data_IF_888121616576
#
_entry.id   IF_888121616576
#
_cell.length_a   1.000
_cell.length_b   1.000
_cell.length_c   1.000
_cell.angle_alpha   90.00
_cell.angle_beta   90.00
_cell.angle_gamma   90.00
#
_symmetry.space_group_name_H-M   'P 1'
#
loop_
_entity.id
_entity.type
_entity.pdbx_description
1 polymer ?
#
# COMPACT_ATOMS: atom_id res chain seq x y z
N UNK A 1 40.05 -36.09 34.57
CA UNK A 1 38.71 -35.84 33.98
C UNK A 1 38.54 -34.49 33.45
N UNK A 2 39.91 -34.50 31.97
CA UNK A 2 40.18 -33.40 31.23
C UNK A 2 38.26 -33.57 30.11
N UNK A 3 37.36 -32.11 30.75
CA UNK A 3 36.49 -32.05 29.21
C UNK A 3 37.51 -31.53 28.18
N UNK A 4 37.13 -32.33 27.08
CA UNK A 4 37.48 -32.03 25.74
C UNK A 4 35.85 -30.96 25.40
N UNK A 5 36.14 -29.88 25.38
CA UNK A 5 35.70 -28.65 24.31
C UNK A 5 35.76 -28.44 23.19
N UNK A 6 35.23 -29.92 22.71
CA UNK A 6 35.42 -29.92 21.00
C UNK A 6 34.81 -28.65 19.57
N UNK A 7 36.27 -27.95 19.76
CA UNK A 7 36.23 -26.99 18.90
C UNK A 7 35.76 -27.80 17.43
N UNK A 8 34.55 -27.54 17.42
CA UNK A 8 33.69 -28.11 15.28
C UNK A 8 34.84 -27.43 14.58
N UNK A 9 35.36 -28.53 13.56
CA UNK A 9 36.40 -28.20 12.07
C UNK A 9 35.85 -26.82 11.91
N UNK A 10 36.68 -26.67 11.21
CA UNK A 10 36.45 -25.15 10.56
C UNK A 10 35.47 -25.62 9.29
N UNK A 11 35.43 -26.70 8.52
CA UNK A 11 34.72 -27.28 7.70
C UNK A 11 33.13 -26.91 8.27
N UNK A 12 32.94 -27.87 9.97
CA UNK A 12 31.73 -27.74 10.28
C UNK A 12 31.49 -26.66 10.79
N UNK A 13 32.00 -25.81 10.95
CA UNK A 13 31.46 -24.23 11.06
C UNK A 13 31.14 -23.51 10.26
N UNK A 14 31.96 -23.57 8.88
CA UNK A 14 31.46 -22.77 8.13
C UNK A 14 30.41 -23.31 7.02
N UNK A 15 30.00 -24.70 7.35
CA UNK A 15 28.27 -25.40 6.62
C UNK A 15 27.00 -24.65 8.05
N UNK A 16 27.58 -24.51 9.00
CA UNK A 16 26.99 -23.87 10.09
C UNK A 16 26.48 -22.42 9.60
N UNK A 17 27.45 -21.80 9.52
CA UNK A 17 27.51 -20.27 8.73
C UNK A 17 26.51 -20.08 7.45
N UNK A 18 27.09 -21.38 6.50
CA UNK A 18 26.28 -21.16 5.65
C UNK A 18 24.58 -21.46 5.54
N UNK A 19 24.48 -22.29 6.52
CA UNK A 19 23.04 -23.38 6.63
C UNK A 19 22.19 -21.61 7.57
N UNK A 20 23.00 -21.06 8.36
CA UNK A 20 22.26 -19.97 9.19
C UNK A 20 21.80 -18.75 8.16
N UNK A 21 22.78 -18.53 7.11
CA UNK A 21 22.78 -17.35 6.29
C UNK A 21 21.63 -17.74 4.87
N UNK A 22 21.58 -18.98 4.82
CA UNK A 22 20.20 -19.30 4.05
C UNK A 22 18.75 -19.59 4.38
N UNK A 23 19.52 -19.94 5.78
CA UNK A 23 17.59 -20.22 6.27
C UNK A 23 17.12 -18.41 6.98
N UNK A 24 18.37 -17.26 6.96
CA UNK A 24 17.90 -16.09 7.25
C UNK A 24 17.68 -15.04 6.06
N UNK A 25 17.99 -16.20 4.83
CA UNK A 25 17.75 -15.41 3.10
C UNK A 25 16.38 -15.05 3.08
N UNK A 26 15.90 -13.88 2.96
CA UNK A 26 13.82 -13.45 2.65
C UNK A 26 13.50 -14.44 2.06
N UNK A 27 14.18 -14.94 0.56
CA UNK A 27 13.93 -15.88 -0.71
C UNK A 27 13.65 -17.26 0.28
N UNK A 28 14.40 -17.58 1.23
CA UNK A 28 14.32 -18.92 1.48
C UNK A 28 12.73 -18.87 2.61
N UNK A 29 12.79 -17.76 3.40
CA UNK A 29 11.48 -17.69 4.07
C UNK A 29 10.40 -17.65 3.72
N UNK A 30 10.18 -16.62 2.16
CA UNK A 30 9.11 -16.94 1.64
C UNK A 30 8.69 -18.37 0.95
N UNK A 31 9.37 -18.40 0.31
CA UNK A 31 8.89 -19.70 -0.39
C UNK A 31 9.13 -21.12 0.55
N UNK A 32 9.57 -20.71 1.69
CA UNK A 32 8.82 -21.84 2.93
C UNK A 32 7.13 -21.86 3.06
N UNK A 33 6.89 -20.44 3.28
CA UNK A 33 5.50 -20.20 3.90
C UNK A 33 4.38 -20.37 2.38
N UNK A 34 3.70 -20.89 2.24
CA UNK A 34 2.80 -20.82 1.28
C UNK A 34 1.64 -20.37 0.98
N UNK A 35 1.20 -19.32 2.01
CA UNK A 35 0.42 -18.41 2.11
C UNK A 35 1.16 -17.18 1.71
N UNK A 36 2.45 -16.75 1.98
CA UNK A 36 3.20 -15.85 1.48
C UNK A 36 3.39 -16.21 0.48
N UNK A 37 4.00 -17.12 -0.38
CA UNK A 37 3.89 -17.28 -1.02
C UNK A 37 2.64 -16.97 -2.87
N UNK A 38 1.74 -17.41 -2.31
CA UNK A 38 0.62 -17.14 -2.72
C UNK A 38 0.26 -15.68 -2.94
N UNK A 39 0.40 -14.89 -1.91
CA UNK A 39 0.32 -13.31 -1.71
C UNK A 39 0.99 -13.25 -2.91
N UNK A 40 2.68 -12.81 -2.52
CA UNK A 40 3.64 -12.72 -3.61
C UNK A 40 3.35 -13.01 -4.97
N UNK A 41 2.13 -13.57 -5.11
CA UNK A 41 2.33 -14.13 -6.70
C UNK A 41 1.02 -13.43 -7.12
N UNK A 42 -0.34 -13.06 -6.21
CA UNK A 42 -0.99 -12.10 -6.98
C UNK A 42 -0.81 -10.91 -6.95
N UNK A 43 0.09 -10.39 -5.58
CA UNK A 43 0.92 -8.77 -5.92
C UNK A 43 1.41 -8.75 -7.01
N UNK A 44 2.15 -9.40 -7.28
CA UNK A 44 3.23 -9.42 -9.04
C UNK A 44 2.08 -9.57 -10.25
N UNK A 45 1.05 -10.23 -9.69
CA UNK A 45 0.34 -10.13 -10.99
C UNK A 45 -0.80 -9.47 -11.25
N UNK A 46 -1.11 -8.23 -10.03
CA UNK A 46 -1.47 -7.30 -10.11
C UNK A 46 -0.89 -6.24 -10.18
N UNK A 47 0.66 -6.08 -10.14
CA UNK A 47 1.53 -5.32 -10.56
C UNK A 47 2.06 -5.56 -11.87
N UNK A 48 2.19 -6.51 -12.57
CA UNK A 48 2.29 -7.20 -14.13
C UNK A 48 0.91 -6.46 -15.01
N UNK A 49 -0.31 -6.93 -14.46
CA UNK A 49 -1.57 -6.01 -15.21
C UNK A 49 -1.14 -4.74 -15.19
N UNK A 50 -1.10 -3.71 -14.16
CA UNK A 50 -0.81 -2.45 -14.21
C UNK A 50 -0.07 -2.25 -14.97
N UNK A 51 1.50 -2.45 -15.27
CA UNK A 51 2.38 -2.40 -15.71
C UNK A 51 1.91 -2.34 -17.64
N UNK A 52 1.70 -4.07 -17.08
CA UNK A 52 1.11 -4.04 -18.96
C UNK A 52 -0.41 -3.66 -19.64
N UNK A 53 -0.96 -3.05 -19.01
CA UNK A 53 -2.64 -2.64 -19.09
C UNK A 53 -2.30 -2.02 -20.61
N UNK A 54 -1.53 -1.44 -21.51
CA UNK A 54 -1.70 -0.56 -22.52
C UNK A 54 -0.90 -2.13 -23.81
N UNK A 55 -0.54 -2.94 -23.17
CA UNK A 55 -0.41 -3.94 -23.64
C UNK A 55 -1.51 -5.23 -23.97
N UNK A 56 -2.06 -5.69 -22.73
CA UNK A 56 -2.69 -6.59 -22.79
C UNK A 56 -4.06 -6.28 -22.66
N UNK A 57 -4.57 -4.72 -22.46
CA UNK A 57 -6.08 -4.79 -23.11
C UNK A 57 -6.64 -5.23 -24.42
N UNK A 58 -7.21 -5.54 -24.34
CA UNK A 58 -7.67 -6.11 -26.18
C UNK A 58 -8.62 -4.77 -26.31
N UNK A 59 -9.51 -3.79 -25.68
CA UNK A 59 -10.11 -2.13 -26.01
C UNK A 59 -9.49 -1.14 -25.47
N UNK A 60 -9.80 -0.23 -26.12
CA UNK A 60 -9.74 1.48 -25.23
C UNK A 60 -11.04 1.18 -23.92
N UNK A 61 -10.40 1.50 -22.79
CA UNK A 61 -11.29 0.79 -21.90
C UNK A 61 -12.53 2.25 -21.24
N UNK A 62 -12.40 3.20 -22.04
CA UNK A 62 -12.99 4.14 -22.64
C UNK A 62 -13.95 4.25 -24.01
N UNK A 63 -13.82 3.32 -24.32
CA UNK A 63 -14.52 3.16 -25.94
C UNK A 63 -16.16 3.07 -25.50
N UNK A 64 -17.43 3.69 -25.79
CA UNK A 64 -18.47 4.01 -25.95
C UNK A 64 -18.88 3.14 -26.98
N UNK A 65 -19.82 2.17 -26.72
CA UNK A 65 -20.48 1.71 -27.83
C UNK A 65 -22.23 1.28 -27.28
N UNK A 66 -23.09 2.49 -27.73
CA UNK A 66 -24.44 2.27 -26.95
C UNK A 66 -25.60 0.76 -27.36
N UNK A 67 -24.64 0.51 -28.66
CA UNK A 67 -25.26 -0.53 -29.39
C UNK A 67 -24.99 -1.87 -28.69
N UNK A 68 -24.27 -1.97 -27.66
CA UNK A 68 -23.00 -3.31 -27.07
C UNK A 68 -23.34 -2.98 -25.72
N UNK A 69 -24.43 -2.45 -25.69
CA UNK A 69 -24.67 -2.38 -23.59
C UNK A 69 -24.88 -3.85 -23.01
N UNK A 70 -24.56 -3.84 -21.92
CA UNK A 70 -24.56 -5.11 -20.93
C UNK A 70 -24.56 -6.47 -21.67
N UNK A 71 -23.72 -6.49 -22.70
CA UNK A 71 -23.84 -7.78 -23.18
C UNK A 71 -23.00 -8.68 -22.05
N UNK A 72 -23.23 -10.34 -22.29
CA UNK A 72 -22.83 -11.15 -21.74
C UNK A 72 -21.09 -11.30 -22.32
N UNK A 73 -21.17 -12.64 -20.99
CA UNK A 73 -19.11 -12.85 -21.45
C UNK A 73 -19.31 -13.40 -22.85
N UNK A 74 -17.92 -12.90 -23.57
CA UNK A 74 -18.00 -13.63 -24.82
C UNK A 74 -18.59 -13.01 -26.07
N UNK A 75 -19.69 -11.77 -25.91
CA UNK A 75 -20.16 -11.45 -26.65
C UNK A 75 -19.39 -10.63 -28.12
N UNK A 76 -19.51 -10.91 -29.41
CA UNK A 76 -18.99 -10.30 -30.23
C UNK A 76 -19.61 -9.20 -30.67
N UNK A 77 -18.76 -8.26 -30.82
CA UNK A 77 -19.26 -6.67 -31.52
C UNK A 77 -19.74 -6.29 -33.02
N UNK A 78 -20.84 -5.64 -33.20
CA UNK A 78 -20.99 -5.29 -34.58
C UNK A 78 -19.46 -5.01 -35.89
N UNK A 79 -18.45 -4.93 -34.71
CA UNK A 79 -17.10 -4.47 -35.21
C UNK A 79 -16.46 -6.10 -35.00
N UNK A 80 -16.62 -6.97 -35.01
CA UNK A 80 -15.99 -8.16 -34.67
C UNK A 80 -15.01 -8.28 -33.63
N UNK A 81 -15.23 -7.77 -32.11
CA UNK A 81 -14.36 -7.62 -31.35
C UNK A 81 -15.02 -7.99 -30.53
N UNK A 82 -14.37 -8.74 -29.59
CA UNK A 82 -14.49 -10.20 -28.27
C UNK A 82 -14.37 -9.64 -27.11
N UNK A 83 -15.77 -9.51 -26.95
CA UNK A 83 -15.45 -9.15 -25.20
C UNK A 83 -15.74 -10.09 -24.44
N UNK A 84 -14.57 -10.11 -23.82
CA UNK A 84 -14.15 -11.44 -23.34
C UNK A 84 -15.08 -11.73 -21.67
N UNK A 85 -15.11 -10.63 -20.84
CA UNK A 85 -15.84 -10.49 -19.70
C UNK A 85 -17.20 -9.88 -20.44
N UNK A 86 -17.30 -9.50 -21.17
CA UNK A 86 -18.87 -8.75 -21.66
C UNK A 86 -18.55 -7.33 -21.74
N UNK A 87 -19.81 -6.40 -21.58
CA UNK A 87 -19.80 -5.21 -21.46
C UNK A 87 -20.62 -4.48 -20.63
N UNK A 88 -19.94 -3.14 -20.04
CA UNK A 88 -21.17 -2.53 -18.77
C UNK A 88 -22.33 -1.77 -19.70
N UNK A 89 -23.22 -0.79 -18.84
CA UNK A 89 -23.87 0.26 -19.08
C UNK A 89 -23.59 0.73 -19.97
N UNK A 90 -22.26 1.36 -20.19
CA UNK A 90 -22.34 2.07 -21.71
C UNK A 90 -22.01 1.44 -22.96
N UNK A 91 -21.72 0.12 -22.90
CA UNK A 91 -20.76 -0.85 -23.74
C UNK A 91 -19.44 -0.59 -24.06
N UNK A 92 -18.90 -0.43 -22.92
CA UNK A 92 -17.13 -0.27 -22.51
C UNK A 92 -16.62 -2.14 -22.28
N UNK A 93 -15.72 -2.59 -22.80
CA UNK A 93 -15.37 -3.62 -22.48
C UNK A 93 -14.68 -3.72 -20.98
N UNK A 94 -15.56 -4.78 -20.14
CA UNK A 94 -15.24 -4.88 -18.82
C UNK A 94 -14.07 -5.44 -18.99
N UNK A 95 -13.47 -6.40 -19.61
CA UNK A 95 -12.05 -6.74 -19.01
C UNK A 95 -11.06 -5.72 -19.04
N UNK A 96 -10.95 -4.85 -20.24
CA UNK A 96 -10.08 -4.00 -20.50
C UNK A 96 -9.86 -2.49 -19.20
N UNK A 97 -11.28 -2.39 -19.26
CA UNK A 97 -11.29 -1.44 -17.72
C UNK A 97 -10.97 -1.97 -16.75
N UNK A 98 -11.51 -3.74 -16.01
CA UNK A 98 -10.77 -4.20 -15.05
C UNK A 98 -9.02 -3.96 -15.23
N UNK A 99 -8.59 -4.26 -16.31
CA UNK A 99 -6.93 -4.09 -16.48
C UNK A 99 -6.51 -2.82 -16.41
N UNK A 100 -7.02 -1.83 -16.76
CA UNK A 100 -6.80 -0.37 -16.30
C UNK A 100 -7.40 0.02 -14.85
N UNK A 101 -8.06 -0.58 -14.44
CA UNK A 101 -8.59 -0.20 -12.75
C UNK A 101 -7.68 -0.86 -11.97
N UNK A 102 -6.70 -1.81 -12.45
CA UNK A 102 -5.57 -2.13 -11.55
C UNK A 102 -4.28 -1.23 -11.95
N UNK A 103 -4.24 -0.74 -12.34
CA UNK A 103 -3.15 0.28 -12.54
C UNK A 103 -3.21 1.61 -11.89
N UNK A 104 -5.13 1.75 -11.81
CA UNK A 104 -5.42 3.25 -10.93
C UNK A 104 -5.31 2.95 -8.74
N UNK A 105 -5.53 1.81 -9.25
CA UNK A 105 -5.72 1.40 -7.92
C UNK A 105 -4.42 1.44 -7.62
N UNK A 106 -3.54 0.92 -7.99
CA UNK A 106 -1.73 0.73 -7.73
C UNK A 106 -1.07 1.88 -7.20
N UNK A 107 -1.81 2.91 -8.65
CA UNK A 107 -0.99 4.40 -8.14
C UNK A 107 -1.49 5.20 -6.98
N UNK A 108 -2.58 4.70 -6.72
CA UNK A 108 -3.56 5.16 -5.44
C UNK A 108 -3.06 4.64 -4.25
N UNK A 109 -2.72 3.23 -4.64
CA UNK A 109 -1.87 3.00 -3.17
C UNK A 109 -0.37 2.76 -2.76
N UNK A 110 0.16 3.30 -3.76
CA UNK A 110 1.47 3.40 -3.40
C UNK A 110 1.34 5.12 -3.50
N UNK A 111 0.88 5.90 -4.19
CA UNK A 111 0.44 7.28 -4.13
C UNK A 111 0.14 8.03 -2.32
N UNK A 112 -1.02 7.45 -2.01
CA UNK A 112 -1.54 7.57 -0.81
C UNK A 112 -0.44 7.30 0.19
N UNK A 113 0.09 5.80 0.27
CA UNK A 113 1.06 5.49 1.21
C UNK A 113 2.29 6.17 1.02
N UNK A 114 2.77 6.78 0.47
CA UNK A 114 3.87 7.69 0.13
C UNK A 114 3.54 8.86 0.94
N UNK A 115 2.51 9.84 0.60
CA UNK A 115 2.18 10.88 1.49
C UNK A 115 1.97 10.66 2.82
N UNK A 116 1.35 10.09 2.79
CA UNK A 116 1.13 9.71 4.76
C UNK A 116 2.28 9.08 5.07
N UNK A 117 2.88 8.44 4.92
CA UNK A 117 4.37 7.37 4.93
C UNK A 117 5.07 8.51 4.77
N UNK A 118 5.37 9.48 4.31
CA UNK A 118 6.35 10.71 4.40
C UNK A 118 6.27 12.01 5.59
N UNK A 119 5.20 12.05 5.43
CA UNK A 119 4.66 12.84 6.55
C UNK A 119 4.57 12.13 7.84
N UNK A 120 3.83 10.87 7.85
CA UNK A 120 3.90 10.55 9.26
C UNK A 120 4.76 10.21 9.66
N UNK A 121 5.71 9.24 9.08
CA UNK A 121 7.52 9.22 9.53
C UNK A 121 8.24 10.50 10.33
N UNK A 122 8.27 11.33 9.27
CA UNK A 122 9.03 12.35 9.99
C UNK A 122 8.41 13.49 11.43
N UNK A 123 7.05 13.02 11.50
CA UNK A 123 6.11 13.57 12.79
C UNK A 123 6.42 12.43 13.45
N UNK A 124 6.80 11.27 13.40
CA UNK A 124 6.82 10.22 13.72
C UNK A 124 8.14 10.10 14.95
N UNK A 125 9.04 10.27 13.82
CA UNK A 125 10.66 10.51 14.05
C UNK A 125 10.75 11.62 15.30
N UNK A 126 10.55 13.28 14.79
CA UNK A 126 10.29 13.96 15.56
C UNK A 126 10.28 13.81 16.90
N UNK A 127 8.57 13.04 16.91
CA UNK A 127 7.97 13.19 18.44
C UNK A 127 8.59 12.28 19.32
N UNK A 128 9.10 11.11 18.71
CA UNK A 128 9.10 9.93 19.15
C UNK A 128 10.97 10.40 19.96
N UNK A 129 11.94 11.16 18.96
CA UNK A 129 13.16 11.25 19.78
C UNK A 129 13.14 12.55 20.54
N UNK A 130 12.67 13.39 20.21
CA UNK A 130 12.67 14.99 21.09
C UNK A 130 11.78 14.15 22.86
N UNK A 131 10.37 13.90 22.37
CA UNK A 131 9.79 13.17 23.65
C UNK A 131 8.95 15.14 24.02
N UNK A 132 8.96 15.08 25.39
CA UNK A 132 8.71 16.55 25.88
C UNK A 132 7.41 17.12 24.92
N UNK A 133 7.22 18.61 25.06
CA UNK A 133 6.39 19.49 24.78
C UNK A 133 6.60 19.18 22.83
N UNK A 134 7.52 18.87 22.41
CA UNK A 134 7.16 18.46 20.76
C UNK A 134 6.14 17.46 20.65
N UNK A 135 6.38 16.28 21.82
CA UNK A 135 5.73 15.16 21.47
C UNK A 135 4.78 15.23 21.22
N UNK A 136 4.21 16.37 22.86
CA UNK A 136 2.48 16.33 23.29
C UNK A 136 2.18 17.10 22.15
N UNK A 137 2.68 17.69 21.50
CA UNK A 137 1.88 19.00 20.34
C UNK A 137 1.77 18.29 19.25
N UNK A 138 2.47 17.86 18.74
CA UNK A 138 2.49 16.79 17.48
C UNK A 138 1.31 15.44 17.48
N UNK A 139 1.12 14.61 18.93
CA UNK A 139 0.92 13.67 19.42
C UNK A 139 -1.09 14.46 19.36
N UNK A 140 -1.11 15.46 19.59
CA UNK A 140 -2.44 16.33 20.28
C UNK A 140 -2.84 16.72 18.70
N UNK A 141 -2.48 17.02 17.74
CA UNK A 141 -2.66 17.18 16.86
C UNK A 141 -3.28 15.92 15.80
N UNK A 142 -2.46 14.94 15.99
CA UNK A 142 -2.65 13.36 15.32
C UNK A 142 -3.65 12.95 15.85
N UNK A 143 -3.94 12.99 17.22
CA UNK A 143 -4.89 12.87 17.84
C UNK A 143 -6.59 13.17 17.56
N UNK A 144 -6.09 15.05 17.66
CA UNK A 144 -7.30 15.25 16.65
C UNK A 144 -7.75 15.12 15.05
N UNK A 145 -6.86 14.57 14.59
CA UNK A 145 -7.46 13.88 13.51
C UNK A 145 -7.75 12.14 13.29
N UNK A 146 -7.34 11.74 14.50
CA UNK A 146 -7.92 10.05 14.97
C UNK A 146 -9.47 10.55 15.17
N UNK A 147 -9.71 11.42 16.14
CA UNK A 147 -10.62 12.04 16.23
C UNK A 147 -12.07 11.91 14.95
N UNK A 148 -11.83 12.07 14.11
CA UNK A 148 -12.59 11.61 12.88
C UNK A 148 -12.54 9.96 12.38
N UNK A 149 -13.80 9.29 12.31
CA UNK A 149 -13.42 8.23 11.69
C UNK A 149 -12.87 8.13 10.02
N UNK A 150 -11.49 7.23 9.92
CA UNK A 150 -10.77 7.92 8.61
C UNK A 150 -11.39 7.99 7.50
N UNK A 151 -12.28 7.29 7.47
CA UNK A 151 -13.60 7.16 5.74
C UNK A 151 -13.92 8.56 5.68
N UNK A 152 -14.47 8.88 6.97
CA UNK A 152 -15.44 10.62 6.86
C UNK A 152 -14.22 11.78 7.01
N UNK A 153 -12.73 11.56 7.42
CA UNK A 153 -12.09 12.36 7.11
C UNK A 153 -11.48 12.30 5.71
N UNK A 154 -11.33 11.05 4.97
CA UNK A 154 -10.83 11.11 3.74
C UNK A 154 -12.28 12.12 2.58
N UNK A 155 -13.39 11.09 3.18
CA UNK A 155 -14.48 12.34 2.46
C UNK A 155 -14.71 13.50 2.18
N UNK A 156 -14.31 14.07 3.61
CA UNK A 156 -14.34 15.31 3.85
C UNK A 156 -13.33 16.35 3.16
N UNK A 157 -12.23 15.62 2.74
CA UNK A 157 -10.83 16.06 2.41
C UNK A 157 -11.55 16.12 0.46
N UNK A 158 -11.30 15.11 0.10
CA UNK A 158 -12.00 14.83 -1.44
C UNK A 158 -13.29 15.73 -1.23
N UNK A 159 -14.08 16.05 -0.53
CA UNK A 159 -15.13 16.85 -0.94
C UNK A 159 -14.23 18.59 -0.87
N UNK A 160 -13.71 18.70 -0.29
CA UNK A 160 -12.75 20.22 -0.51
C UNK A 160 -12.03 20.34 -1.71
N UNK A 161 -11.25 19.28 -1.34
CA UNK A 161 -10.23 19.53 -2.76
C UNK A 161 -10.55 19.42 -4.26
N UNK A 162 -12.02 18.47 -4.40
CA UNK A 162 -12.26 18.21 -5.45
C UNK A 162 -12.51 16.50 -6.07
N UNK A 163 -12.99 15.60 -7.02
CA UNK A 163 -12.76 14.65 -7.34
C UNK A 163 -11.70 14.86 -8.54
N UNK A 164 -10.93 12.89 -8.28
CA UNK A 164 -9.44 13.24 -8.84
C UNK A 164 -8.98 11.94 -8.46
N UNK A 165 -7.92 11.72 -9.13
CA UNK A 165 -6.58 10.68 -8.50
C UNK A 165 -5.99 11.50 -7.62
N UNK A 166 -5.65 13.02 -8.19
CA UNK A 166 -4.84 13.45 -7.20
C UNK A 166 -5.38 13.93 -6.09
N UNK A 167 -6.13 14.01 -6.07
CA UNK A 167 -6.72 14.62 -4.63
C UNK A 167 -7.43 13.33 -3.67
N UNK A 168 -7.77 12.21 -4.38
CA UNK A 168 -7.94 11.09 -3.43
C UNK A 168 -6.73 10.42 -3.12
N UNK A 169 -5.55 10.37 -3.71
CA UNK A 169 -4.12 10.54 -3.09
C UNK A 169 -3.82 11.05 -1.75
N UNK A 170 -3.70 12.81 -1.99
CA UNK A 170 -3.52 13.44 -1.04
C UNK A 170 -4.39 13.28 0.22
N UNK A 171 -6.25 12.87 -0.04
CA UNK A 171 -7.13 12.72 0.54
C UNK A 171 -6.78 12.06 1.78
N UNK A 172 -6.51 10.17 1.20
CA UNK A 172 -6.36 9.09 2.11
C UNK A 172 -5.15 8.71 2.21
N UNK A 173 -4.08 9.17 2.06
CA UNK A 173 -2.44 9.86 2.38
C UNK A 173 -2.54 11.03 3.27
N UNK A 174 -3.80 12.10 3.50
CA UNK A 174 -3.27 12.91 4.70
C UNK A 174 -4.49 12.50 5.78
N UNK A 175 -5.31 11.20 5.52
CA UNK A 175 -5.90 10.86 6.67
C UNK A 175 -5.14 9.75 7.02
N UNK A 176 -4.35 8.90 6.52
CA UNK A 176 -3.32 8.24 7.56
C UNK A 176 -2.03 8.69 7.84
N UNK A 177 -1.41 9.77 7.60
CA UNK A 177 -0.63 10.33 8.29
C UNK A 177 -0.99 10.17 10.00
N UNK A 178 -1.45 10.32 10.92
CA UNK A 178 -1.62 9.74 12.29
C UNK A 178 -1.25 8.40 12.55
N UNK A 179 -1.79 7.61 11.91
CA UNK A 179 -1.45 5.95 12.08
C UNK A 179 0.13 5.93 11.97
N UNK A 180 0.84 6.49 10.88
CA UNK A 180 2.13 6.09 10.45
C UNK A 180 3.13 6.76 11.81
N UNK A 181 2.55 8.05 12.01
CA UNK A 181 3.08 9.03 12.93
C UNK A 181 3.44 8.23 14.46
N UNK A 182 1.87 7.59 14.69
CA UNK A 182 2.56 6.95 15.83
C UNK A 182 2.91 5.67 16.10
N UNK A 183 2.62 5.28 14.69
CA UNK A 183 3.75 3.45 14.59
C UNK A 183 5.17 3.57 14.58
N UNK A 184 5.28 5.17 13.90
CA UNK A 184 6.73 5.35 14.20
C UNK A 184 7.33 5.63 15.49
N UNK A 185 6.42 6.73 15.98
CA UNK A 185 7.32 7.36 17.22
C UNK A 185 7.17 5.91 18.50
N UNK A 186 6.07 5.17 18.25
CA UNK A 186 6.38 3.78 19.07
C UNK A 186 7.91 2.98 19.03
N UNK A 187 8.46 2.79 17.41
CA UNK A 187 9.41 2.16 17.15
C UNK A 187 10.57 3.23 17.73
N UNK A 188 10.34 4.51 17.29
CA UNK A 188 11.46 5.47 17.95
C UNK A 188 11.89 5.05 19.59
N UNK A 189 10.62 5.60 19.98
CA UNK A 189 10.88 5.14 21.67
C UNK A 189 11.74 3.76 22.01
N UNK A 190 11.32 2.47 21.20
CA UNK A 190 12.56 1.10 21.33
C UNK A 190 13.88 1.64 21.60
N UNK A 191 13.91 2.29 19.80
CA UNK A 191 15.34 2.27 19.28
C UNK A 191 16.12 3.20 20.17
N UNK A 192 15.93 4.50 20.29
CA UNK A 192 16.35 5.39 21.17
C UNK A 192 17.17 5.06 22.32
N UNK A 193 16.67 3.83 23.29
CA UNK A 193 16.84 3.62 24.71
C UNK A 193 18.14 1.94 24.09
N UNK A 194 18.42 1.84 23.39
CA UNK A 194 19.78 0.99 22.76
C UNK A 194 21.09 1.53 23.35
N UNK A 195 21.79 0.01 23.89
CA UNK A 195 23.06 0.58 24.49
C UNK A 195 24.03 1.45 22.86
N UNK A 196 24.03 1.58 21.63
CA UNK A 196 24.59 1.82 20.65
C UNK A 196 23.78 3.46 20.72
N UNK A 197 22.93 3.81 20.82
CA UNK A 197 22.53 5.07 20.76
C UNK A 197 22.82 5.98 22.19
N UNK A 198 22.81 4.94 22.91
CA UNK A 198 23.64 6.00 24.01
C UNK A 198 25.30 5.77 24.52
N UNK A 199 25.95 5.49 23.59
CA UNK A 199 27.19 5.19 23.56
C UNK A 199 27.45 6.33 22.10
N UNK A 200 26.65 5.99 20.97
CA UNK A 200 26.95 7.57 20.21
C UNK A 200 26.15 8.82 20.74
N UNK A 201 25.93 8.94 22.11
CA UNK A 201 25.76 10.49 22.85
C UNK A 201 26.37 10.40 23.58
N UNK A 202 27.16 9.16 23.91
CA UNK A 202 28.25 10.04 25.11
C UNK A 202 29.36 10.18 24.18
N UNK A 203 29.33 9.55 23.01
CA UNK A 203 30.33 10.04 22.15
C UNK A 203 30.73 11.60 21.37
N UNK A 204 29.34 12.24 21.77
CA UNK A 204 28.97 13.76 21.72
C UNK A 204 28.34 13.28 20.12
N UNK A 205 27.93 12.32 19.34
CA UNK A 205 27.31 12.73 18.18
C UNK A 205 26.30 13.44 18.17
N UNK A 206 25.64 14.73 17.44
CA UNK A 206 24.56 15.29 17.25
C UNK A 206 23.62 14.25 17.16
N UNK A 207 21.64 14.99 17.52
CA UNK A 207 20.59 14.64 17.58
C UNK A 207 20.22 14.28 16.29
N UNK A 208 20.80 14.85 15.44
CA UNK A 208 20.58 14.29 13.56
C UNK A 208 20.91 13.21 13.18
N UNK A 209 22.09 13.33 13.72
CA UNK A 209 23.33 11.63 13.25
C UNK A 209 22.45 10.54 13.81
N UNK A 210 22.22 10.84 15.15
CA UNK A 210 21.95 9.93 15.78
C UNK A 210 20.54 9.43 15.21
N UNK A 211 19.55 10.31 14.83
CA UNK A 211 18.19 10.50 14.44
C UNK A 211 18.11 9.20 12.69
N UNK A 212 19.28 9.57 12.25
CA UNK A 212 19.08 9.29 10.69
C UNK A 212 19.89 8.34 10.26
N UNK A 213 21.07 8.38 11.45
CA UNK A 213 22.12 7.27 10.94
C UNK A 213 22.16 5.86 11.90
N UNK A 214 21.37 6.16 13.20
CA UNK A 214 21.26 5.10 13.81
C UNK A 214 19.66 4.71 14.28
N UNK A 215 18.58 5.37 14.81
CA UNK A 215 17.83 5.33 14.50
C UNK A 215 16.50 4.92 13.71
N UNK A 216 16.69 5.70 12.04
CA UNK A 216 15.94 5.02 11.49
C UNK A 216 16.43 3.93 10.75
N UNK A 217 17.29 3.79 10.22
CA UNK A 217 17.53 2.61 9.96
C UNK A 217 17.55 1.15 10.17
N UNK A 218 17.32 1.44 11.64
CA UNK A 218 16.62 0.57 12.52
C UNK A 218 15.29 0.46 12.50
N UNK A 219 14.54 1.43 12.15
CA UNK A 219 12.98 1.07 12.07
C UNK A 219 12.05 1.39 11.16
N UNK A 220 13.17 1.24 9.99
CA UNK A 220 12.82 0.45 8.43
C UNK A 220 12.56 -0.51 8.28
N UNK A 221 12.08 -1.92 8.93
CA UNK A 221 11.41 -3.17 8.44
C UNK A 221 10.63 -3.16 9.10
N UNK A 222 10.11 -2.52 10.40
CA UNK A 222 8.24 -2.30 10.77
C UNK A 222 7.63 -1.06 9.90
N UNK A 223 8.45 0.08 9.59
CA UNK A 223 7.53 0.21 8.48
C UNK A 223 7.82 0.17 7.13
N UNK A 224 8.57 -0.57 6.78
CA UNK A 224 8.45 -1.29 5.31
C UNK A 224 6.72 -1.97 5.60
N UNK A 225 6.85 -2.84 6.43
CA UNK A 225 5.83 -3.71 7.05
C UNK A 225 4.29 -3.07 7.19
N UNK A 226 3.99 -1.90 7.57
CA UNK A 226 3.21 -1.10 7.79
C UNK A 226 2.45 -0.76 6.38
N UNK A 227 4.05 0.07 6.39
CA UNK A 227 3.42 0.57 4.67
C UNK A 227 2.20 -0.51 3.77
N UNK A 228 3.09 -1.74 3.51
CA UNK A 228 2.93 -2.30 2.52
C UNK A 228 1.37 -3.01 3.00
N UNK A 229 1.03 -2.64 4.69
CA UNK A 229 -0.47 -3.15 5.00
C UNK A 229 -1.54 -2.02 4.52
N UNK A 230 -0.54 -1.08 4.62
CA UNK A 230 -1.39 0.34 4.27
C UNK A 230 -1.75 0.61 2.72
N UNK A 231 -1.08 0.05 2.14
CA UNK A 231 -1.24 0.19 0.57
C UNK A 231 -2.61 -0.94 -0.01
N UNK A 232 -2.66 -1.94 0.58
CA UNK A 232 -4.30 -2.48 0.85
C UNK A 232 -5.09 -1.80 1.43
N UNK A 233 -4.71 -1.48 2.43
CA UNK A 233 -6.16 -0.33 2.87
C UNK A 233 -6.68 0.87 2.10
N UNK A 234 -6.01 1.45 1.24
CA UNK A 234 -5.70 2.73 0.62
C UNK A 234 -6.38 2.12 -0.70
N UNK A 235 -6.32 0.60 -1.23
CA UNK A 235 -7.42 0.24 -2.56
C UNK A 235 -8.58 0.18 -1.85
N UNK A 236 -9.14 -0.09 -0.30
CA UNK A 236 -10.01 -0.71 -0.22
C UNK A 236 -11.29 1.03 0.05
N UNK A 237 -10.29 1.72 0.50
CA UNK A 237 -10.37 3.16 0.76
C UNK A 237 -11.07 3.69 -0.27
N UNK A 238 -10.08 3.68 -1.45
CA UNK A 238 -10.33 3.99 -2.96
C UNK A 238 -11.71 4.00 -3.48
N UNK A 239 -11.68 2.07 -3.32
CA UNK A 239 -13.08 1.91 -3.45
C UNK A 239 -14.08 2.10 -3.31
N UNK A 240 -14.08 2.39 -1.62
CA UNK A 240 -15.38 2.71 -0.79
C UNK A 240 -15.42 4.47 -1.32
N UNK A 241 -14.24 5.14 -1.31
CA UNK A 241 -14.70 6.23 -1.70
C UNK A 241 -15.45 6.75 -3.28
N UNK A 242 -15.01 6.05 -4.21
CA UNK A 242 -15.24 6.24 -5.81
C UNK A 242 -16.96 5.24 -5.48
N UNK A 243 -17.24 4.42 -4.69
CA UNK A 243 -18.85 3.82 -4.76
C UNK A 243 -19.37 4.83 -3.80
N UNK A 244 -18.77 5.66 -3.13
CA UNK A 244 -19.49 6.59 -2.32
C UNK A 244 -20.12 7.82 -3.59
N UNK A 245 -19.47 7.74 -4.65
CA UNK A 245 -19.26 9.24 -6.15
C UNK A 245 -18.50 9.94 -5.31
N UNK A 246 -17.64 10.13 -4.39
CA UNK A 246 -16.74 11.08 -4.16
C UNK A 246 -14.86 10.33 -4.88
N UNK A 247 -15.13 9.58 -5.42
CA UNK A 247 -13.72 8.97 -5.69
C UNK A 247 -13.31 9.43 -6.94
N UNK A 248 -13.04 8.74 -7.88
CA UNK A 248 -12.28 8.90 -9.44
C UNK A 248 -13.48 9.04 -10.42
N UNK A 249 -13.14 9.93 -11.08
CA UNK A 249 -14.59 9.59 -12.15
C UNK A 249 -14.96 9.58 -13.63
N UNK A 250 -15.58 8.78 -13.89
CA UNK A 250 -15.60 8.57 -15.18
C UNK A 250 -15.09 9.79 -16.14
N UNK A 251 -14.19 9.62 -17.49
CA UNK A 251 -14.88 7.90 -18.34
C UNK A 251 -13.15 7.11 -17.34
N UNK A 252 -12.52 7.43 -16.55
CA UNK A 252 -11.06 7.19 -15.72
C UNK A 252 -11.87 5.19 -15.26
N UNK A 253 -11.44 3.94 -15.56
CA UNK A 253 -11.56 2.94 -15.13
C UNK A 253 -10.65 2.83 -13.27
N UNK A 254 -11.75 2.82 -12.89
CA UNK A 254 -11.19 2.36 -11.46
C UNK A 254 -11.70 0.85 -10.74
N UNK A 255 -11.64 0.08 -10.07
CA UNK A 255 -12.24 -0.86 -9.77
C UNK A 255 -13.29 -0.25 -8.68
N UNK A 256 -13.22 0.83 -7.90
CA UNK A 256 -14.27 1.36 -6.85
C UNK A 256 -15.27 1.68 -8.28
N UNK A 257 -15.24 2.26 -9.24
CA UNK A 257 -16.45 2.62 -10.23
C UNK A 257 -16.95 1.66 -10.98
N UNK A 258 -16.38 0.72 -11.17
CA UNK A 258 -16.66 -0.73 -11.98
C UNK A 258 -18.13 -1.23 -11.01
N UNK A 259 -17.44 -1.13 -9.71
CA UNK A 259 -18.05 -1.67 -8.74
C UNK A 259 -19.68 -1.08 -8.55
N UNK A 260 -19.12 0.61 -8.81
CA UNK A 260 -20.87 1.20 -8.34
C UNK A 260 -21.52 1.38 -9.73
N UNK A 261 -21.04 1.23 -10.67
CA UNK A 261 -22.12 1.10 -12.12
C UNK A 261 -22.42 -0.07 -12.23
N UNK A 262 -21.66 -1.30 -11.72
CA UNK A 262 -22.47 -2.65 -12.14
C UNK A 262 -23.89 -3.23 -10.86
N UNK A 263 -22.97 -2.14 -9.59
CA UNK A 263 -24.25 -2.83 -8.31
C UNK A 263 -25.73 -2.53 -9.48
N UNK A 264 -26.17 -1.43 -9.44
CA UNK A 264 -27.66 -1.39 -10.09
C UNK A 264 -28.03 -2.65 -11.19
N UNK A 265 -26.81 -3.58 -12.03
CA UNK A 265 -27.47 -4.48 -13.16
C UNK A 265 -27.25 -5.60 -12.51
N UNK A 266 -26.69 -6.04 -11.05
CA UNK A 266 -26.75 -7.25 -10.30
C UNK A 266 -28.06 -8.25 -10.36
N UNK A 267 -29.14 -8.15 -11.08
CA UNK A 267 -30.52 -8.69 -11.62
C UNK A 267 -29.92 -8.96 -12.94
N UNK A 268 -30.05 -7.82 -14.14
CA UNK A 268 -30.27 -7.97 -14.86
C UNK A 268 -29.43 -8.25 -16.24
N UNK A 269 -27.66 -8.03 -14.96
CA UNK A 269 -26.51 -8.34 -16.14
C UNK A 269 -25.27 -8.62 -14.90
N UNK A 270 -25.80 -10.17 -14.44
CA UNK A 270 -24.48 -10.52 -13.12
C UNK A 270 -23.22 -10.83 -13.45
N UNK A 271 -23.03 -10.55 -14.59
CA UNK A 271 -21.47 -10.71 -15.52
C UNK A 271 -20.99 -9.52 -15.10
#
# INVERSE_FOLDING_TARGET
MAQTTGVLSREAQNEMIKKERRANNAWHKLLRNKMALVGFVIVCLVFLMAILAPLIAPCDPAAISPLDKLQGPGYVSSKGVVHLLGTDEFGRDLLSRLIYGAQISVVVAIGSTAVGGLIGILLGLIAGYKGGLVDSIIMRIMDGMFAFPFLLLAMIMVTVLGSGIQNVIIAIGVANVPSFARMVRGQVHVVKNEEYCNAARALGEGDGRILFRHILPNTISPIVVYATMNMASAILSEASLSFLGLGITPPTASWGNILTSGKGYLQTAPH
#
